data_IF_161163006864
#
_entry.id   IF_161163006864
#
_cell.length_a   1.000
_cell.length_b   1.000
_cell.length_c   1.000
_cell.angle_alpha   90.00
_cell.angle_beta   90.00
_cell.angle_gamma   90.00
#
_symmetry.space_group_name_H-M   'P 1'
#
loop_
_entity.id
_entity.type
_entity.pdbx_description
1 polymer ?
#
# COMPACT_ATOMS: atom_id res chain seq x y z
N UNK A 1 21.06 -27.79 31.66
CA UNK A 1 21.40 -26.71 30.59
C UNK A 1 21.65 -27.25 29.30
N UNK A 2 20.03 -27.49 29.36
CA UNK A 2 19.79 -28.08 27.81
C UNK A 2 19.29 -27.24 26.76
N UNK A 3 19.67 -27.26 25.50
CA UNK A 3 20.12 -25.90 24.70
C UNK A 3 18.87 -26.63 23.63
N UNK A 4 17.63 -26.39 23.04
CA UNK A 4 16.56 -26.18 22.00
C UNK A 4 16.33 -25.19 20.97
N UNK A 5 17.62 -26.05 20.07
CA UNK A 5 17.33 -25.13 18.95
C UNK A 5 16.19 -25.19 18.04
N UNK A 6 15.49 -24.72 17.76
CA UNK A 6 14.12 -24.55 17.31
C UNK A 6 14.35 -24.11 15.73
N UNK A 7 14.58 -24.79 14.48
CA UNK A 7 14.64 -24.58 13.36
C UNK A 7 13.16 -25.24 12.89
N UNK A 8 12.69 -23.83 12.59
CA UNK A 8 11.14 -23.92 11.55
C UNK A 8 11.33 -23.53 10.40
N UNK A 9 12.09 -24.15 9.03
CA UNK A 9 12.29 -23.36 7.71
C UNK A 9 10.99 -23.86 7.14
N UNK A 10 10.32 -22.29 6.82
CA UNK A 10 9.24 -22.37 5.55
C UNK A 10 9.74 -21.41 4.56
N UNK A 11 10.49 -21.74 3.71
CA UNK A 11 10.98 -20.96 2.93
C UNK A 11 9.82 -20.77 1.69
N UNK A 12 9.26 -19.28 1.66
CA UNK A 12 8.16 -19.67 0.36
C UNK A 12 8.95 -18.61 -0.85
N UNK A 13 9.38 -19.69 -1.48
CA UNK A 13 10.29 -18.91 -2.84
C UNK A 13 9.34 -17.50 -3.28
N UNK A 14 10.60 -16.90 -3.61
CA UNK A 14 10.38 -15.53 -4.53
C UNK A 14 11.84 -15.25 -5.07
N UNK A 15 12.54 -15.83 -5.94
CA UNK A 15 13.40 -15.84 -7.02
C UNK A 15 13.68 -14.10 -7.18
N UNK A 16 14.40 -13.01 -7.06
CA UNK A 16 13.73 -12.12 -7.59
C UNK A 16 15.18 -11.20 -6.19
N UNK A 17 16.40 -11.08 -6.81
CA UNK A 17 16.75 -9.59 -6.14
C UNK A 17 16.36 -8.72 -5.51
N UNK A 18 15.58 -8.92 -4.26
CA UNK A 18 14.76 -8.18 -3.98
C UNK A 18 14.77 -7.00 -3.02
N UNK A 19 16.08 -6.29 -2.78
CA UNK A 19 15.76 -5.03 -2.20
C UNK A 19 14.80 -4.78 -1.04
N UNK A 20 14.87 -4.81 0.02
CA UNK A 20 13.68 -4.86 1.47
C UNK A 20 13.31 -3.68 1.24
N UNK A 21 11.64 -3.59 0.55
CA UNK A 21 11.18 -2.74 0.74
C UNK A 21 10.07 -2.40 1.54
N UNK A 22 11.10 -1.71 2.73
CA UNK A 22 10.32 -1.34 3.66
C UNK A 22 8.98 -0.79 4.01
N UNK A 23 8.57 0.01 3.51
CA UNK A 23 7.39 0.42 3.18
C UNK A 23 6.84 2.35 3.34
N UNK A 24 6.34 2.45 3.72
CA UNK A 24 6.02 4.04 3.35
C UNK A 24 6.16 4.34 5.26
N UNK A 25 6.68 5.90 4.97
CA UNK A 25 6.83 6.66 6.24
C UNK A 25 5.26 6.44 6.83
N UNK A 26 4.99 6.51 8.08
CA UNK A 26 3.54 6.43 8.93
C UNK A 26 3.41 7.14 10.14
N UNK A 27 2.43 7.60 10.62
CA UNK A 27 2.19 8.00 11.90
C UNK A 27 2.35 7.96 13.09
N UNK A 28 2.95 6.32 13.07
CA UNK A 28 3.05 5.62 13.92
C UNK A 28 5.12 5.07 14.15
N UNK A 29 5.68 5.84 15.24
CA UNK A 29 7.18 5.66 15.57
C UNK A 29 7.63 3.97 15.40
N UNK A 30 6.77 3.19 16.59
CA UNK A 30 7.26 2.18 16.13
C UNK A 30 7.33 1.50 15.15
N UNK A 31 6.05 1.81 13.71
CA UNK A 31 6.24 0.95 12.58
C UNK A 31 7.53 2.12 11.69
N UNK A 32 7.88 3.58 11.77
CA UNK A 32 8.91 3.63 11.36
C UNK A 32 9.99 3.18 11.58
N UNK A 33 9.90 2.70 13.12
CA UNK A 33 11.14 2.16 13.61
C UNK A 33 11.63 0.61 12.78
N UNK A 34 10.59 -0.08 12.82
CA UNK A 34 10.43 -1.71 12.44
C UNK A 34 10.52 -1.55 10.34
N UNK A 35 10.08 -0.23 10.18
CA UNK A 35 10.85 0.04 8.61
C UNK A 35 12.52 0.36 8.83
N UNK A 36 13.09 1.02 9.36
CA UNK A 36 14.84 0.57 9.60
C UNK A 36 15.37 -0.61 9.90
N UNK A 37 14.69 -1.28 10.86
CA UNK A 37 14.77 -2.83 11.40
C UNK A 37 15.14 -3.82 10.31
N UNK A 38 13.67 -3.24 9.54
CA UNK A 38 13.87 -4.27 8.15
C UNK A 38 14.99 -4.11 6.97
N UNK A 39 15.09 -2.71 7.08
CA UNK A 39 16.50 -2.50 5.97
C UNK A 39 17.25 -3.43 6.84
N UNK A 40 17.46 -3.32 7.93
CA UNK A 40 18.94 -4.08 8.59
C UNK A 40 18.94 -5.75 8.80
N UNK A 41 17.71 -5.77 8.57
CA UNK A 41 17.57 -7.28 8.72
C UNK A 41 16.90 -7.71 7.85
N UNK A 42 17.25 -7.56 6.70
CA UNK A 42 16.82 -8.06 5.02
C UNK A 42 16.40 -9.40 5.06
N UNK A 43 16.90 -10.48 5.60
CA UNK A 43 17.15 -11.81 5.73
C UNK A 43 16.15 -12.07 6.10
N UNK A 44 15.43 -11.60 7.26
CA UNK A 44 14.48 -12.14 8.25
C UNK A 44 13.03 -11.79 7.76
N UNK A 45 12.35 -12.72 7.93
CA UNK A 45 10.67 -13.10 7.72
C UNK A 45 10.48 -11.78 8.10
N UNK A 46 8.47 -11.41 7.33
CA UNK A 46 8.37 -10.12 8.22
C UNK A 46 7.65 -10.45 9.53
N UNK A 47 7.43 -11.82 9.76
CA UNK A 47 7.29 -12.57 11.50
C UNK A 47 8.29 -12.52 12.88
N UNK A 48 9.36 -12.43 11.99
CA UNK A 48 10.44 -12.37 12.72
C UNK A 48 11.03 -10.45 13.05
N UNK A 49 10.73 -10.16 11.95
CA UNK A 49 10.96 -8.50 12.08
C UNK A 49 10.39 -7.80 12.88
N UNK A 50 8.88 -8.44 13.47
CA UNK A 50 7.88 -8.05 13.58
C UNK A 50 8.45 -8.05 15.35
N UNK A 51 8.82 -9.83 15.73
CA UNK A 51 8.59 -10.41 16.42
C UNK A 51 9.78 -9.48 17.53
N UNK A 52 11.50 -10.03 17.11
CA UNK A 52 12.66 -9.08 17.51
C UNK A 52 12.95 -7.76 17.63
N UNK A 53 12.00 -7.08 16.88
CA UNK A 53 11.87 -5.60 16.21
C UNK A 53 10.92 -5.10 17.48
N UNK A 54 10.11 -5.90 18.22
CA UNK A 54 9.17 -5.59 19.19
C UNK A 54 9.72 -5.56 20.53
N UNK A 55 10.76 -6.28 20.69
CA UNK A 55 11.52 -6.84 21.85
C UNK A 55 12.41 -5.65 22.13
N UNK A 56 13.25 -5.28 20.84
CA UNK A 56 14.20 -3.99 20.84
C UNK A 56 14.04 -3.04 20.61
N UNK A 57 12.56 -2.95 20.41
CA UNK A 57 11.61 -1.15 20.65
C UNK A 57 11.34 -1.01 21.64
N UNK A 58 10.82 -2.04 22.80
CA UNK A 58 10.77 -2.19 23.98
C UNK A 58 12.36 -1.63 24.88
N UNK A 59 13.10 -2.32 24.72
CA UNK A 59 14.76 -2.14 25.00
C UNK A 59 14.83 -0.52 24.63
N UNK A 60 14.55 -0.24 24.16
CA UNK A 60 14.88 1.53 23.51
C UNK A 60 15.12 2.62 24.44
N UNK A 61 15.70 3.42 24.77
CA UNK A 61 15.64 4.37 25.57
C UNK A 61 14.58 5.23 25.11
N UNK A 62 14.32 6.03 25.72
CA UNK A 62 13.52 7.39 24.84
C UNK A 62 13.86 8.35 24.25
N UNK A 63 15.39 8.37 24.56
CA UNK A 63 16.03 9.28 23.18
C UNK A 63 16.71 8.83 21.90
N UNK A 64 16.50 7.46 22.19
CA UNK A 64 16.78 6.44 20.91
C UNK A 64 15.41 6.39 20.19
N UNK A 65 14.12 6.35 20.69
CA UNK A 65 13.04 6.61 20.04
C UNK A 65 12.70 7.91 19.43
N UNK A 66 12.99 8.77 20.13
CA UNK A 66 12.93 10.24 19.50
C UNK A 66 12.93 10.80 18.14
N UNK A 67 14.02 9.93 16.96
CA UNK A 67 13.96 10.35 15.86
C UNK A 67 12.59 9.73 15.25
N UNK A 68 11.83 8.60 15.45
CA UNK A 68 11.07 7.62 15.04
C UNK A 68 9.71 8.58 15.64
N UNK A 69 9.45 9.34 17.29
CA UNK A 69 8.63 10.23 16.97
C UNK A 69 8.57 11.00 16.32
N UNK A 70 9.95 11.98 16.24
CA UNK A 70 9.95 13.15 15.17
C UNK A 70 9.38 12.87 13.61
N UNK A 71 9.67 11.60 13.27
CA UNK A 71 9.47 11.23 12.18
C UNK A 71 7.71 11.29 11.73
N UNK A 72 6.94 10.35 12.91
CA UNK A 72 5.58 10.48 13.12
C UNK A 72 4.95 11.64 13.48
N UNK A 73 5.45 12.56 13.91
CA UNK A 73 4.67 13.39 14.20
C UNK A 73 4.95 14.72 13.21
N UNK A 74 5.66 14.69 12.24
CA UNK A 74 5.65 15.24 10.78
C UNK A 74 5.00 14.83 9.73
N UNK A 75 4.90 13.05 10.27
CA UNK A 75 4.08 12.81 8.25
C UNK A 75 2.85 13.20 8.47
N UNK A 76 2.37 13.91 6.90
CA UNK A 76 1.06 14.13 6.95
C UNK A 76 -0.19 13.28 7.39
N UNK A 77 -0.90 13.83 7.72
CA UNK A 77 -2.35 13.03 8.05
C UNK A 77 -2.90 12.71 6.85
N UNK A 78 -3.07 11.13 6.31
CA UNK A 78 -3.87 10.62 5.26
C UNK A 78 -5.48 11.26 5.44
N UNK A 79 -6.02 12.10 4.89
CA UNK A 79 -7.26 12.50 4.90
C UNK A 79 -8.16 11.06 4.77
N UNK A 80 -8.68 10.85 5.77
CA UNK A 80 -9.20 9.31 5.65
C UNK A 80 -10.26 9.19 3.91
N UNK A 81 -9.97 8.63 3.61
CA UNK A 81 -10.89 8.46 1.94
C UNK A 81 -12.51 8.17 2.69
N UNK A 82 -13.65 8.64 2.50
CA UNK A 82 -14.41 8.14 3.01
C UNK A 82 -15.11 7.21 2.36
N UNK A 83 -15.70 6.21 3.22
CA UNK A 83 -15.86 4.85 2.22
C UNK A 83 -17.15 5.09 1.11
N UNK A 84 -18.10 5.83 1.63
CA UNK A 84 -18.75 6.08 0.78
C UNK A 84 -18.50 7.23 -0.49
N UNK A 85 -17.60 8.04 -0.30
CA UNK A 85 -17.08 9.12 -1.43
C UNK A 85 -16.42 8.31 -2.24
N UNK A 86 -15.48 7.31 -2.35
CA UNK A 86 -14.49 7.07 -2.99
C UNK A 86 -14.87 6.16 -3.98
N UNK A 87 -16.41 5.45 -3.61
CA UNK A 87 -17.09 4.56 -5.21
C UNK A 87 -18.11 5.68 -5.55
N UNK A 88 -18.82 6.98 -5.00
CA UNK A 88 -19.27 8.32 -5.98
C UNK A 88 -19.11 8.74 -6.74
N UNK A 89 -17.39 9.44 -6.37
CA UNK A 89 -16.79 9.93 -8.09
C UNK A 89 -15.97 8.83 -8.85
N UNK A 90 -15.79 7.51 -8.93
CA UNK A 90 -15.87 6.27 -9.88
C UNK A 90 -17.48 6.05 -10.30
N UNK A 91 -18.13 5.91 -9.85
CA UNK A 91 -19.17 5.68 -10.53
C UNK A 91 -19.81 6.77 -11.78
N UNK A 92 -19.94 8.21 -10.71
CA UNK A 92 -20.46 9.33 -11.45
C UNK A 92 -19.49 9.54 -12.88
N UNK A 93 -18.06 9.45 -13.02
CA UNK A 93 -17.51 9.57 -13.79
C UNK A 93 -17.92 7.85 -14.88
N UNK A 94 -18.08 6.99 -14.53
CA UNK A 94 -18.22 5.62 -15.36
C UNK A 94 -19.83 5.97 -15.93
N UNK A 95 -20.63 6.72 -15.25
CA UNK A 95 -22.05 6.93 -15.96
C UNK A 95 -21.91 8.09 -17.10
N UNK A 96 -20.74 8.84 -16.82
CA UNK A 96 -20.89 9.78 -17.68
C UNK A 96 -20.18 9.20 -18.83
N UNK A 97 -18.80 8.40 -18.72
CA UNK A 97 -18.68 7.72 -19.76
C UNK A 97 -19.08 6.57 -20.85
N UNK A 98 -20.37 6.28 -20.21
CA UNK A 98 -21.27 5.67 -20.85
C UNK A 98 -22.63 6.13 -21.68
N UNK A 99 -22.60 7.66 -20.51
CA UNK A 99 -23.86 8.31 -21.77
C UNK A 99 -23.22 8.92 -23.11
N UNK A 100 -21.66 9.41 -22.73
CA UNK A 100 -20.70 9.50 -23.92
C UNK A 100 -20.88 8.73 -24.89
N UNK A 101 -20.28 7.43 -24.87
CA UNK A 101 -20.39 6.23 -25.73
C UNK A 101 -22.21 6.06 -26.03
N UNK A 102 -22.68 6.20 -24.95
CA UNK A 102 -24.22 5.78 -26.17
C UNK A 102 -24.47 6.55 -26.84
N UNK A 103 -24.12 8.25 -26.79
CA UNK A 103 -24.46 9.25 -27.99
C UNK A 103 -23.89 9.11 -29.44
N UNK A 104 -22.34 8.50 -28.98
CA UNK A 104 -21.34 8.25 -30.23
C UNK A 104 -22.16 7.76 -31.28
N UNK A 105 -22.62 6.34 -30.43
CA UNK A 105 -23.63 4.95 -30.95
C UNK A 105 -24.42 5.59 -31.61
N UNK A 106 -25.36 5.80 -31.24
CA UNK A 106 -26.23 6.87 -31.72
C UNK A 106 -26.11 8.13 -32.61
N UNK A 107 -25.35 8.37 -32.71
CA UNK A 107 -24.55 9.75 -34.01
C UNK A 107 -24.43 8.43 -35.18
N UNK A 108 -23.26 7.36 -34.47
CA UNK A 108 -22.99 6.76 -35.58
C UNK A 108 -23.97 6.41 -36.73
N UNK A 109 -25.27 5.72 -35.88
CA UNK A 109 -26.44 5.40 -36.69
C UNK A 109 -27.26 6.17 -37.48
N UNK A 110 -27.28 7.89 -36.40
CA UNK A 110 -27.76 8.61 -37.59
C UNK A 110 -27.35 8.93 -39.24
N UNK A 111 -25.54 9.13 -39.15
CA UNK A 111 -25.19 9.35 -39.94
C UNK A 111 -25.39 8.48 -40.95
N UNK A 112 -24.95 6.87 -40.53
CA UNK A 112 -25.69 5.60 -41.65
C UNK A 112 -26.91 5.75 -42.22
N UNK A 113 -27.48 6.19 -41.70
CA UNK A 113 -29.36 6.10 -41.75
C UNK A 113 -29.11 7.68 -43.02
N UNK A 114 -28.41 8.48 -42.76
CA UNK A 114 -28.47 10.19 -43.80
C UNK A 114 -27.68 9.31 -45.16
N UNK A 115 -26.71 8.56 -45.33
CA UNK A 115 -26.07 8.25 -45.92
C UNK A 115 -26.65 7.13 -46.83
N UNK A 116 -27.72 6.45 -46.60
CA UNK A 116 -28.37 5.53 -47.49
C UNK A 116 -29.96 5.73 -48.09
N UNK A 117 -29.97 7.42 -47.66
CA UNK A 117 -31.31 8.34 -47.81
C UNK A 117 -30.33 9.16 -49.51
N UNK A 118 -29.11 9.07 -49.39
CA UNK A 118 -28.65 9.67 -50.19
C UNK A 118 -28.00 8.97 -51.51
N UNK A 119 -28.32 7.98 -51.51
CA UNK A 119 -27.74 7.02 -52.30
C UNK A 119 -29.29 6.05 -52.66
#
# INVERSE_FOLDING_TARGET
MAQQSGETSTARGGTGSMMCRPGKTTRNPYLNFLRDYRRKNCHLSAVDIVRQGAEQWRRMSDEQKLPYVKIAFYTPLRRRRCPTCTGMSGRMKRSAMRAIARSKAMNRVRVKKEKQRER
#
